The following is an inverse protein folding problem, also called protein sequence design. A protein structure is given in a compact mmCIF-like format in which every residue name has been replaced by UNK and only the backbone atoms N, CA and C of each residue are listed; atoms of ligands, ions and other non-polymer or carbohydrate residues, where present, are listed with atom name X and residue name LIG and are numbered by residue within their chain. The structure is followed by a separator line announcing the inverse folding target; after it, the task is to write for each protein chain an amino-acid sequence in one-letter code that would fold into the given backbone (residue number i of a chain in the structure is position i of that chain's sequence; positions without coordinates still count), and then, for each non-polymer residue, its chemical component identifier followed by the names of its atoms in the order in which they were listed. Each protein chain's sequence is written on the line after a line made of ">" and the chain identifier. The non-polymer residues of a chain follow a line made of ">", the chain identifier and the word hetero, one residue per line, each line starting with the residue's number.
data_IF_849849712942
#
_entry.id   IF_849849712942
#
_cell.length_a   1.000
_cell.length_b   1.000
_cell.length_c   1.000
_cell.angle_alpha   90.00
_cell.angle_beta   90.00
_cell.angle_gamma   90.00
#
_symmetry.space_group_name_H-M   'P 1'
#
loop_
_entity.id
_entity.type
_entity.pdbx_description
1 polymer ?
#
# COMPACT_ATOMS: atom_id res chain seq x y z
N UNK A 1 58.54 8.59 -35.97
CA UNK A 1 57.86 7.52 -34.82
C UNK A 1 58.32 8.89 -33.57
N UNK A 2 56.97 9.19 -33.20
CA UNK A 2 56.93 9.96 -31.84
C UNK A 2 55.40 9.65 -31.37
N UNK A 3 55.44 8.98 -29.94
CA UNK A 3 53.47 8.22 -29.97
C UNK A 3 53.39 9.47 -29.18
N UNK A 4 51.90 9.87 -29.49
CA UNK A 4 50.51 10.77 -29.07
C UNK A 4 50.67 10.06 -27.22
N UNK A 5 50.98 10.78 -26.02
CA UNK A 5 50.69 10.77 -24.66
C UNK A 5 49.07 10.84 -25.15
N UNK A 6 48.41 9.73 -24.66
CA UNK A 6 47.14 9.96 -24.35
C UNK A 6 46.37 10.73 -23.06
N UNK A 7 45.73 11.19 -22.68
CA UNK A 7 45.55 12.35 -21.27
C UNK A 7 44.39 10.86 -20.41
N UNK A 8 45.69 10.77 -19.38
CA UNK A 8 44.76 9.61 -17.50
C UNK A 8 43.60 10.41 -17.97
N UNK A 9 42.65 9.46 -17.89
CA UNK A 9 41.39 9.91 -17.03
C UNK A 9 41.79 9.91 -15.49
N UNK A 10 41.52 10.96 -14.96
CA UNK A 10 41.52 10.84 -13.56
C UNK A 10 40.51 10.28 -12.75
N UNK A 11 40.96 9.20 -11.61
CA UNK A 11 39.87 8.41 -11.01
C UNK A 11 38.53 9.59 -10.86
N UNK A 12 37.46 8.44 -10.78
CA UNK A 12 35.76 9.21 -10.15
C UNK A 12 36.04 8.74 -8.88
N UNK A 13 35.31 10.52 -8.64
CA UNK A 13 35.58 10.90 -7.07
C UNK A 13 34.09 9.74 -6.61
N UNK A 14 34.68 8.61 -5.55
CA UNK A 14 33.44 7.96 -4.99
C UNK A 14 32.26 9.07 -4.65
N UNK A 15 31.28 9.06 -4.98
CA UNK A 15 29.93 9.77 -4.59
C UNK A 15 29.73 9.49 -3.25
N UNK A 16 30.17 9.87 -2.19
CA UNK A 16 29.66 9.91 -0.23
C UNK A 16 28.18 9.82 -0.40
N UNK A 17 27.94 8.21 -0.12
CA UNK A 17 26.16 8.17 -0.16
C UNK A 17 26.15 8.44 1.24
N UNK A 18 24.94 8.94 1.32
CA UNK A 18 24.03 9.40 2.98
C UNK A 18 23.91 8.39 3.43
N UNK A 19 24.36 8.21 4.70
CA UNK A 19 23.84 7.11 5.72
C UNK A 19 22.53 7.25 5.93
N UNK A 20 21.53 6.16 5.76
CA UNK A 20 19.78 5.92 6.00
C UNK A 20 20.02 4.90 6.85
N UNK A 21 19.10 5.25 8.04
CA UNK A 21 19.05 4.29 9.29
C UNK A 21 17.55 3.87 8.85
N UNK A 22 17.15 2.72 8.85
CA UNK A 22 15.54 2.23 8.28
C UNK A 22 14.82 1.49 9.28
N UNK A 23 13.80 1.50 9.85
CA UNK A 23 13.79 0.55 10.85
C UNK A 23 11.73 0.75 9.92
N UNK A 24 11.34 -0.94 11.10
CA UNK A 24 10.27 -1.27 10.17
C UNK A 24 9.89 -1.45 8.79
N UNK A 25 11.03 -1.65 8.06
CA UNK A 25 11.19 -2.39 6.64
C UNK A 25 11.08 -3.36 6.52
N UNK A 26 10.64 -4.53 6.38
CA UNK A 26 10.13 -5.88 5.92
C UNK A 26 11.51 -6.15 4.65
N UNK A 27 12.07 -7.35 5.21
CA UNK A 27 13.39 -7.68 3.92
C UNK A 27 13.16 -7.66 2.74
N UNK A 28 11.85 -8.08 2.52
CA UNK A 28 11.97 -8.25 1.28
C UNK A 28 11.60 -6.76 0.64
N UNK A 29 11.34 -5.81 1.24
CA UNK A 29 11.36 -4.44 0.68
C UNK A 29 12.45 -3.73 0.39
N UNK A 30 13.58 -3.97 1.01
CA UNK A 30 15.29 -3.53 1.33
C UNK A 30 15.69 -3.47 -0.11
N UNK A 31 15.68 -4.75 -0.96
CA UNK A 31 16.36 -4.36 -2.35
C UNK A 31 15.86 -3.55 -3.04
N UNK A 32 14.40 -3.24 -3.17
CA UNK A 32 13.64 -2.02 -3.50
C UNK A 32 14.11 -0.86 -3.31
N UNK A 33 13.79 -0.56 -2.04
CA UNK A 33 14.56 0.90 -1.60
C UNK A 33 16.23 1.05 -1.67
N UNK A 34 16.85 -0.26 -1.88
CA UNK A 34 18.59 0.17 -2.28
C UNK A 34 18.85 0.53 -3.29
N UNK A 35 17.78 -0.20 -4.79
CA UNK A 35 17.59 0.49 -5.97
C UNK A 35 16.68 1.61 -6.23
N UNK A 36 15.95 1.55 -5.31
CA UNK A 36 15.05 3.26 -5.74
C UNK A 36 15.72 4.29 -5.12
N UNK A 37 16.84 4.42 -4.34
CA UNK A 37 17.55 5.49 -3.84
C UNK A 37 19.12 4.67 -3.83
N UNK A 38 19.85 4.78 -5.18
CA UNK A 38 21.57 4.50 -5.17
C UNK A 38 22.14 5.58 -4.53
N UNK A 39 21.71 6.88 -3.89
CA UNK A 39 22.56 7.69 -3.65
C UNK A 39 22.58 7.55 -1.94
N UNK A 40 22.13 6.53 -1.63
CA UNK A 40 21.71 6.06 -0.38
C UNK A 40 22.89 4.67 0.24
N UNK A 41 23.23 4.68 1.33
CA UNK A 41 23.77 3.85 1.89
C UNK A 41 22.57 3.39 3.45
N UNK A 42 22.19 2.56 2.89
CA UNK A 42 21.35 1.71 4.06
C UNK A 42 21.37 1.00 5.54
N UNK A 43 21.21 1.13 6.28
CA UNK A 43 21.51 0.34 7.70
C UNK A 43 20.02 0.24 8.23
N UNK A 44 19.83 -1.00 7.47
CA UNK A 44 18.39 -1.88 8.17
C UNK A 44 18.40 -2.55 9.65
N UNK A 45 17.59 -1.41 10.42
CA UNK A 45 17.45 -1.85 11.94
C UNK A 45 16.77 -3.28 11.69
N UNK A 46 16.38 -4.01 13.50
CA UNK A 46 15.95 -5.23 13.54
C UNK A 46 14.82 -4.56 13.79
N UNK A 47 13.52 -5.42 12.87
CA UNK A 47 11.69 -4.76 13.43
C UNK A 47 11.51 -4.78 14.91
N UNK A 48 11.97 -5.79 15.86
CA UNK A 48 12.00 -6.38 17.30
C UNK A 48 13.18 -6.16 17.73
N UNK A 49 13.55 -4.55 18.28
CA UNK A 49 14.72 -4.01 18.25
C UNK A 49 14.27 -3.78 19.66
N UNK A 50 15.09 -5.13 20.99
CA UNK A 50 15.05 -4.11 21.95
C UNK A 50 15.74 -2.97 22.36
N UNK A 51 15.50 -2.50 23.74
CA UNK A 51 15.91 -0.95 23.75
C UNK A 51 17.66 -1.29 24.31
N UNK A 52 17.80 -2.03 25.19
CA UNK A 52 19.20 -2.99 25.11
C UNK A 52 20.16 -3.11 23.97
N UNK A 53 19.27 -3.91 23.16
CA UNK A 53 20.20 -3.67 21.40
C UNK A 53 20.19 -1.94 20.91
N UNK A 54 19.44 -1.36 20.94
CA UNK A 54 19.40 -0.38 20.74
C UNK A 54 20.32 0.85 21.23
N UNK A 55 20.48 0.70 22.46
CA UNK A 55 21.81 1.76 23.14
C UNK A 55 23.08 1.17 23.00
N UNK A 56 23.33 -0.37 22.93
CA UNK A 56 24.62 -0.79 22.78
C UNK A 56 24.87 -1.27 21.16
N UNK A 57 24.28 -1.30 20.46
CA UNK A 57 24.54 -1.41 19.11
C UNK A 57 24.42 0.15 18.06
N UNK A 58 23.03 0.02 17.99
CA UNK A 58 22.25 1.22 16.88
C UNK A 58 22.72 2.74 17.30
N UNK A 59 22.51 3.24 19.02
CA UNK A 59 22.64 4.54 18.74
C UNK A 59 24.45 4.78 18.60
N UNK A 60 24.99 4.05 18.97
CA UNK A 60 26.50 4.42 18.69
C UNK A 60 26.90 4.36 17.40
N UNK A 61 26.63 3.62 16.33
CA UNK A 61 26.57 3.92 14.94
C UNK A 61 25.90 4.72 14.32
N UNK A 62 24.55 5.37 14.91
CA UNK A 62 24.38 7.08 14.47
C UNK A 62 24.71 8.28 15.19
N UNK A 63 25.57 8.00 15.69
CA UNK A 63 26.25 9.00 16.69
C UNK A 63 27.17 9.19 15.79
N UNK A 64 28.18 8.19 15.68
CA UNK A 64 29.27 8.02 15.11
C UNK A 64 29.40 8.54 13.78
N UNK A 65 28.02 8.42 12.70
CA UNK A 65 28.04 8.91 11.23
C UNK A 65 27.88 10.10 11.25
N UNK A 66 28.51 10.74 10.34
CA UNK A 66 28.40 12.13 9.56
C UNK A 66 26.99 12.52 9.39
N UNK A 67 26.85 13.43 8.21
CA UNK A 67 25.46 13.49 7.53
C UNK A 67 24.57 12.39 7.69
N UNK A 68 23.66 12.03 8.39
CA UNK A 68 22.89 10.98 8.09
C UNK A 68 21.22 11.41 8.37
N UNK A 69 20.48 10.27 8.36
CA UNK A 69 18.94 10.37 7.82
C UNK A 69 18.40 8.97 8.49
N UNK A 70 16.91 9.18 9.07
CA UNK A 70 16.16 8.40 9.49
C UNK A 70 15.17 7.55 8.60
N UNK A 71 14.82 6.42 7.76
CA UNK A 71 13.13 5.99 7.08
C UNK A 71 12.84 5.38 8.42
N UNK A 72 11.64 5.70 8.22
CA UNK A 72 10.65 4.71 9.30
C UNK A 72 9.57 4.29 8.32
N UNK A 73 9.50 3.43 7.65
CA UNK A 73 8.28 2.40 7.38
C UNK A 73 7.07 2.63 8.49
N UNK A 74 5.91 2.84 7.91
CA UNK A 74 4.75 3.87 8.68
C UNK A 74 5.28 4.49 9.99
N UNK A 75 3.74 4.67 10.36
CA UNK A 75 3.70 6.01 11.31
C UNK A 75 4.89 6.40 12.99
N UNK A 76 5.17 4.86 13.72
CA UNK A 76 5.57 4.62 14.35
C UNK A 76 7.33 4.59 14.38
N UNK A 77 7.73 5.54 14.67
CA UNK A 77 9.03 6.11 15.05
C UNK A 77 9.16 5.72 16.34
N UNK A 78 9.91 4.44 16.88
CA UNK A 78 10.73 4.10 18.13
C UNK A 78 11.20 5.82 19.15
N UNK A 79 10.52 5.39 20.10
CA UNK A 79 10.77 6.89 21.15
C UNK A 79 12.28 6.81 21.32
N UNK A 80 13.22 6.00 21.85
CA UNK A 80 14.81 5.98 21.86
C UNK A 80 15.57 6.97 20.21
N UNK A 81 15.23 6.58 19.55
CA UNK A 81 14.96 6.98 18.00
C UNK A 81 14.69 7.97 17.52
N UNK A 82 13.40 8.83 18.15
CA UNK A 82 13.07 10.11 18.26
C UNK A 82 13.63 11.23 19.42
N UNK A 83 14.44 10.56 20.59
CA UNK A 83 15.18 11.35 20.99
C UNK A 83 16.39 11.88 20.93
N UNK A 84 16.95 10.80 19.83
CA UNK A 84 18.40 10.81 19.35
C UNK A 84 18.34 12.27 18.43
N UNK A 85 17.23 11.58 17.20
CA UNK A 85 16.96 12.43 16.15
C UNK A 85 16.71 13.56 16.14
N UNK A 86 16.01 13.97 17.45
CA UNK A 86 15.47 15.68 17.61
C UNK A 86 16.89 16.09 18.46
N UNK A 87 16.99 15.30 19.02
CA UNK A 87 19.01 15.85 19.85
C UNK A 87 19.75 16.35 18.82
N UNK A 88 20.02 15.34 17.88
CA UNK A 88 21.19 15.59 17.13
C UNK A 88 20.60 16.35 15.34
N UNK A 89 19.33 17.19 15.71
CA UNK A 89 18.54 17.11 14.49
C UNK A 89 18.88 16.43 13.19
N UNK A 90 18.49 14.83 13.55
CA UNK A 90 18.36 14.00 11.76
C UNK A 90 17.39 14.08 11.44
N UNK A 91 17.31 14.07 10.50
CA UNK A 91 15.87 14.05 9.45
C UNK A 91 15.76 13.16 9.77
N UNK A 92 14.10 12.90 9.76
CA UNK A 92 13.02 11.56 9.42
C UNK A 92 12.21 11.75 8.50
N UNK A 93 12.21 10.82 7.89
CA UNK A 93 11.28 10.15 6.77
C UNK A 93 10.11 9.24 7.03
N UNK A 94 8.88 9.79 7.08
CA UNK A 94 8.48 8.36 7.19
C UNK A 94 7.59 7.98 5.75
N UNK A 95 8.30 6.65 5.48
CA UNK A 95 8.00 6.06 4.46
C UNK A 95 6.98 5.05 4.11
N UNK A 96 6.25 5.28 3.07
CA UNK A 96 4.72 4.27 3.11
C UNK A 96 4.20 4.16 1.99
N UNK A 97 3.63 3.27 1.60
CA UNK A 97 2.88 2.84 -0.06
C UNK A 97 2.34 3.87 -0.39
N UNK A 98 2.82 4.43 -1.98
CA UNK A 98 1.92 5.53 -2.24
C UNK A 98 0.75 4.62 -2.31
N UNK A 99 -0.24 5.76 -3.21
CA UNK A 99 -1.46 5.09 -3.85
C UNK A 99 -1.68 4.28 -4.67
N UNK A 100 -1.29 4.47 -5.40
CA UNK A 100 -0.76 3.40 -6.74
C UNK A 100 0.23 2.05 -6.65
N UNK A 101 -0.32 1.22 -6.14
CA UNK A 101 0.77 0.03 -5.41
C UNK A 101 1.38 -1.25 -6.27
N UNK A 102 0.31 -1.59 -7.30
CA UNK A 102 0.69 -2.74 -7.58
C UNK A 102 -0.28 -3.02 -8.72
N UNK A 103 0.34 -4.18 -9.76
CA UNK A 103 -0.87 -4.54 -10.46
C UNK A 103 -1.37 -5.78 -9.96
N UNK A 104 -1.11 -6.47 -9.29
CA UNK A 104 -1.71 -7.28 -8.75
C UNK A 104 -2.30 -6.81 -7.31
N UNK A 105 -3.42 -7.52 -6.83
CA UNK A 105 -4.53 -7.34 -5.62
C UNK A 105 -3.56 -8.32 -4.68
N UNK A 106 -3.49 -7.39 -3.68
CA UNK A 106 -2.51 -8.43 -2.29
C UNK A 106 -1.45 -9.38 -2.82
N UNK A 107 -1.07 -9.25 -3.89
CA UNK A 107 0.12 -10.34 -3.65
C UNK A 107 0.91 -9.95 -3.06
N UNK A 108 1.36 -10.71 -1.82
CA UNK A 108 1.83 -10.74 -1.03
C UNK A 108 3.54 -10.87 -1.63
N UNK A 109 3.68 -9.27 -1.18
CA UNK A 109 5.47 -9.14 -1.60
C UNK A 109 5.70 -8.82 -3.13
N UNK A 110 4.98 -8.18 -3.92
CA UNK A 110 5.39 -7.09 -4.79
C UNK A 110 5.84 -5.83 -4.88
N UNK A 111 6.82 -5.49 -4.98
CA UNK A 111 7.83 -4.34 -4.86
C UNK A 111 6.75 -2.92 -4.92
N UNK A 112 6.14 -1.81 -4.28
CA UNK A 112 5.49 -0.74 -4.65
C UNK A 112 5.76 -0.02 -5.82
N UNK A 113 5.00 0.51 -6.43
CA UNK A 113 5.25 0.71 -7.60
C UNK A 113 5.34 2.74 -7.49
N UNK A 114 5.27 2.95 -6.49
CA UNK A 114 5.24 4.08 -5.95
C UNK A 114 5.06 4.40 -4.10
N UNK A 115 5.73 5.41 -3.43
CA UNK A 115 6.66 5.87 -2.39
C UNK A 115 5.81 6.61 -2.08
N UNK A 116 4.99 6.96 -0.61
CA UNK A 116 5.26 8.18 -0.30
C UNK A 116 6.18 8.46 0.97
N UNK A 117 6.64 9.68 0.42
CA UNK A 117 7.67 10.51 1.48
C UNK A 117 7.27 11.41 2.09
N UNK A 118 7.33 11.47 3.64
CA UNK A 118 6.67 12.93 4.08
C UNK A 118 7.82 13.10 5.25
N UNK A 119 8.40 13.99 5.54
CA UNK A 119 9.21 14.56 6.82
C UNK A 119 8.31 14.71 8.15
N UNK A 120 7.10 14.71 7.98
CA UNK A 120 6.40 15.05 9.19
C UNK A 120 5.48 14.24 10.04
N UNK A 121 4.70 13.28 9.55
CA UNK A 121 3.53 12.19 9.09
C UNK A 121 3.38 11.83 8.00
N UNK A 122 2.96 10.41 8.18
CA UNK A 122 2.21 9.78 7.03
C UNK A 122 0.93 10.45 6.98
N UNK A 123 0.80 10.50 5.67
CA UNK A 123 -0.63 10.85 5.13
C UNK A 123 -1.83 10.39 5.50
N UNK A 124 -1.96 9.15 6.67
CA UNK A 124 -3.25 8.88 7.22
C UNK A 124 -2.92 9.15 8.48
N UNK A 125 -2.20 10.12 9.18
CA UNK A 125 -2.26 10.58 10.38
C UNK A 125 -2.89 11.78 10.58
N UNK A 126 -3.81 11.70 11.37
CA UNK A 126 -4.96 13.34 11.28
C UNK A 126 -4.36 13.76 12.35
N UNK A 127 -3.64 13.00 13.31
CA UNK A 127 -3.11 14.40 14.39
C UNK A 127 -2.34 15.16 14.49
N UNK A 128 -1.27 15.19 13.38
CA UNK A 128 -0.39 15.86 13.10
C UNK A 128 -0.48 16.25 11.81
N UNK A 129 0.60 17.39 11.21
CA UNK A 129 0.04 18.17 10.01
C UNK A 129 1.34 17.26 8.96
N UNK A 130 0.79 16.43 7.56
CA UNK A 130 1.88 15.45 6.61
C UNK A 130 2.38 16.60 5.89
N UNK A 131 3.19 16.65 5.22
CA UNK A 131 3.78 17.70 4.05
C UNK A 131 2.78 17.09 2.87
N UNK A 132 2.00 16.03 3.07
CA UNK A 132 0.67 16.10 2.00
C UNK A 132 -0.32 17.03 2.47
N UNK A 133 -0.64 16.99 3.63
CA UNK A 133 -2.02 18.46 3.68
C UNK A 133 -1.79 19.67 3.87
N UNK A 134 0.25 19.74 3.70
CA UNK A 134 0.82 21.17 3.93
C UNK A 134 0.90 21.75 2.26
N UNK A 135 0.63 20.68 1.65
CA UNK A 135 0.81 20.53 -0.28
C UNK A 135 -0.42 21.04 -0.03
N UNK A 136 -1.54 20.42 0.04
CA UNK A 136 -2.81 20.32 -0.21
C UNK A 136 -2.93 22.02 0.28
N UNK A 137 -3.06 22.30 1.63
CA UNK A 137 -3.13 23.63 1.86
C UNK A 137 -2.51 24.71 1.34
N UNK A 138 -1.64 24.84 0.80
CA UNK A 138 -0.25 26.02 0.20
C UNK A 138 -0.21 26.28 -0.70
N UNK A 139 -0.56 24.98 -1.71
CA UNK A 139 0.03 25.11 -2.83
C UNK A 139 -0.98 25.93 -3.87
N UNK A 140 -0.86 26.57 -4.88
CA UNK A 140 -1.70 27.81 -5.62
C UNK A 140 -1.87 26.56 -6.90
N UNK A 141 -2.85 25.93 -6.69
CA UNK A 141 -3.56 24.96 -7.99
C UNK A 141 -4.20 25.82 -9.13
N UNK A 142 -4.70 26.84 -8.96
CA UNK A 142 -5.66 27.78 -9.29
C UNK A 142 -4.43 28.46 -10.58
N UNK A 143 -3.32 28.45 -10.12
CA UNK A 143 -2.01 29.78 -10.76
C UNK A 143 -1.64 27.99 -11.80
N UNK A 144 -1.25 27.23 -11.61
CA UNK A 144 -1.23 25.85 -12.08
C UNK A 144 -1.88 24.92 -13.30
N UNK A 145 -2.39 25.86 -14.15
CA UNK A 145 -3.44 25.38 -15.10
C UNK A 145 -2.87 23.77 -16.21
N UNK A 146 -1.33 23.76 -16.20
CA UNK A 146 -1.07 22.73 -16.91
C UNK A 146 -1.17 21.50 -15.96
N UNK A 147 -0.92 21.63 -14.63
CA UNK A 147 -0.66 20.58 -13.55
C UNK A 147 -2.29 20.53 -13.33
N UNK A 148 -2.98 21.15 -13.33
CA UNK A 148 -4.48 20.56 -13.46
C UNK A 148 -5.49 20.12 -14.54
N UNK A 149 -4.91 20.10 -15.78
CA UNK A 149 -5.30 19.84 -16.78
C UNK A 149 -4.73 18.46 -16.66
N UNK A 150 -3.28 18.09 -16.08
CA UNK A 150 -2.57 16.51 -16.27
C UNK A 150 -3.11 15.83 -15.16
N UNK A 151 -3.52 16.39 -13.93
CA UNK A 151 -4.94 16.04 -13.25
C UNK A 151 -6.12 15.28 -13.89
N UNK A 152 -6.81 16.21 -14.28
CA UNK A 152 -7.75 15.79 -15.10
C UNK A 152 -7.42 14.33 -15.74
N UNK A 153 -6.46 14.24 -16.61
CA UNK A 153 -6.36 13.58 -17.70
C UNK A 153 -5.62 12.47 -16.56
N UNK A 154 -4.79 12.61 -15.79
CA UNK A 154 -4.60 11.56 -14.59
C UNK A 154 -5.46 10.78 -14.13
N UNK A 155 -6.95 11.68 -13.43
CA UNK A 155 -8.10 10.83 -12.85
C UNK A 155 -8.94 9.67 -13.93
N UNK A 156 -8.99 10.75 -15.07
CA UNK A 156 -9.63 9.58 -16.29
C UNK A 156 -8.82 8.83 -16.63
N UNK A 157 -7.42 8.46 -16.90
CA UNK A 157 -6.69 7.23 -16.94
C UNK A 157 -6.76 6.41 -15.94
N UNK A 158 -6.33 6.48 -14.67
CA UNK A 158 -7.10 5.67 -13.54
C UNK A 158 -8.23 5.14 -13.84
N UNK A 159 -9.45 6.04 -13.39
CA UNK A 159 -10.86 5.24 -13.74
C UNK A 159 -10.92 4.04 -15.08
N UNK A 160 -10.98 5.16 -16.33
CA UNK A 160 -10.83 4.35 -17.49
C UNK A 160 -9.43 2.89 -17.12
N UNK A 161 -8.66 2.85 -16.75
CA UNK A 161 -7.90 1.42 -16.88
C UNK A 161 -8.67 0.55 -15.86
N UNK A 162 -9.38 0.77 -14.91
CA UNK A 162 -10.13 0.04 -14.06
C UNK A 162 -9.23 -0.34 -12.92
N UNK A 163 -8.17 0.17 -13.07
CA UNK A 163 -6.85 0.19 -11.78
C UNK A 163 -7.78 0.58 -10.42
N UNK A 164 -7.37 -0.46 -9.59
CA UNK A 164 -7.62 0.24 -7.98
C UNK A 164 -6.31 -0.57 -7.07
N UNK A 165 -6.63 -0.26 -5.89
CA UNK A 165 -5.30 -0.67 -4.88
C UNK A 165 -5.42 -2.45 -4.79
N UNK A 166 -7.06 -2.32 -5.62
CA UNK A 166 -7.01 -4.69 -5.79
C UNK A 166 -7.44 -4.36 -7.01
N UNK A 167 -7.00 -5.06 -7.91
CA UNK A 167 -6.97 -5.76 -9.45
C UNK A 167 -7.32 -7.11 -9.53
N UNK A 168 -8.43 -7.78 -9.04
CA UNK A 168 -8.49 -9.74 -9.20
C UNK A 168 -10.02 -10.23 -9.77
N UNK A 169 -9.19 -10.93 -10.77
CA UNK A 169 -10.66 -12.20 -10.76
C UNK A 169 -11.84 -12.21 -11.49
N UNK A 170 -12.42 -13.37 -12.32
CA UNK A 170 -13.72 -13.39 -13.01
C UNK A 170 -14.83 -12.12 -12.77
N UNK A 171 -15.08 -11.57 -13.60
CA UNK A 171 -15.81 -10.50 -13.01
C UNK A 171 -17.72 -10.79 -13.46
N UNK A 172 -17.72 -11.59 -12.18
CA UNK A 172 -19.07 -10.79 -12.03
C UNK A 172 -19.92 -9.07 -11.87
N UNK A 173 -20.64 -8.99 -12.41
CA UNK A 173 -20.88 -6.89 -12.48
C UNK A 173 -21.70 -6.85 -11.04
N UNK A 174 -21.93 -5.73 -11.00
CA UNK A 174 -22.65 -5.20 -9.87
C UNK A 174 -23.86 -5.77 -9.96
N UNK A 175 -24.71 -5.60 -10.86
CA UNK A 175 -26.31 -6.05 -11.58
C UNK A 175 -26.48 -7.66 -10.87
N UNK A 176 -25.57 -8.24 -11.00
CA UNK A 176 -25.30 -10.01 -10.44
C UNK A 176 -25.13 -10.10 -9.06
N UNK A 177 -24.49 -9.08 -8.56
CA UNK A 177 -24.60 -9.41 -7.52
C UNK A 177 -25.58 -8.34 -6.11
N UNK A 178 -25.84 -7.18 -6.26
CA UNK A 178 -26.93 -6.35 -5.98
C UNK A 178 -28.46 -6.64 -6.28
N UNK A 179 -28.26 -7.02 -7.72
CA UNK A 179 -29.76 -7.35 -8.17
C UNK A 179 -30.19 -5.90 -9.12
N UNK A 180 -31.49 -5.71 -9.73
CA UNK A 180 -31.77 -4.54 -10.40
C UNK A 180 -31.84 -3.34 -8.94
N UNK A 181 -31.35 -2.08 -9.73
CA UNK A 181 -31.03 -1.12 -8.92
C UNK A 181 -32.67 -0.62 -9.30
N UNK A 182 -33.37 -0.78 -8.37
CA UNK A 182 -34.62 -0.04 -8.05
C UNK A 182 -34.99 1.20 -7.01
N UNK A 183 -33.70 1.51 -5.86
CA UNK A 183 -33.55 2.37 -5.34
C UNK A 183 -32.23 3.01 -5.25
N UNK A 184 -31.68 3.52 -4.15
CA UNK A 184 -30.63 4.39 -3.87
C UNK A 184 -30.14 3.09 -3.26
N UNK A 185 -28.47 3.44 -3.69
CA UNK A 185 -27.49 2.37 -3.25
C UNK A 185 -26.34 2.86 -2.49
N UNK A 186 -26.20 2.50 -1.38
CA UNK A 186 -24.95 2.70 -0.38
C UNK A 186 -24.19 1.89 -0.07
N UNK A 187 -22.90 1.94 -0.36
CA UNK A 187 -22.28 0.87 -0.17
C UNK A 187 -20.83 1.33 1.58
N UNK A 188 -21.23 0.18 2.25
CA UNK A 188 -20.48 0.74 3.28
C UNK A 188 -19.15 -0.30 3.33
N UNK A 189 -17.98 0.49 3.25
CA UNK A 189 -16.72 -0.26 2.69
C UNK A 189 -16.09 -0.51 4.31
N UNK A 190 -15.96 -2.05 4.20
CA UNK A 190 -15.36 -2.56 5.66
C UNK A 190 -13.29 -2.51 5.32
N UNK A 191 -12.92 -2.22 6.66
CA UNK A 191 -11.69 -2.06 7.01
C UNK A 191 -11.43 -2.72 7.58
N UNK A 192 -10.08 -3.47 8.10
CA UNK A 192 -9.36 -4.24 9.09
C UNK A 192 -8.94 -2.98 10.36
N UNK A 193 -9.95 -3.46 11.41
CA UNK A 193 -10.39 -2.20 12.58
C UNK A 193 -8.63 -2.16 13.07
N UNK A 194 -7.91 -3.08 13.16
CA UNK A 194 -6.82 -2.27 14.28
C UNK A 194 -5.62 -1.83 12.69
N UNK A 195 -6.33 -1.46 11.50
CA UNK A 195 -5.28 -0.76 10.53
C UNK A 195 -4.55 0.52 11.19
N UNK A 196 -3.44 0.99 10.76
CA UNK A 196 -2.74 2.36 10.79
C UNK A 196 -3.67 3.33 10.87
N UNK A 197 -4.08 3.31 9.46
CA UNK A 197 -4.64 3.95 8.83
C UNK A 197 -5.60 4.65 9.75
N UNK A 198 -6.89 3.57 10.44
CA UNK A 198 -8.03 3.62 11.45
C UNK A 198 -7.43 4.40 12.92
N UNK A 199 -5.82 3.81 13.49
CA UNK A 199 -5.20 3.74 14.76
C UNK A 199 -4.85 5.47 14.48
N UNK A 200 -4.47 6.00 13.70
CA UNK A 200 -4.19 7.85 13.30
C UNK A 200 -4.93 7.95 12.78
N UNK A 201 -6.25 7.76 11.77
CA UNK A 201 -6.84 8.87 11.28
C UNK A 201 -8.90 8.84 11.61
N UNK A 202 -8.30 8.35 12.77
CA UNK A 202 -9.91 8.23 13.09
C UNK A 202 -10.02 8.19 15.02
N UNK A 203 -10.02 9.29 15.62
CA UNK A 203 -9.82 10.05 16.43
C UNK A 203 -10.81 9.69 17.79
N UNK A 204 -11.91 9.86 17.12
CA UNK A 204 -13.31 9.16 17.78
C UNK A 204 -12.95 7.82 17.38
N UNK A 205 -13.63 6.54 18.10
CA UNK A 205 -13.19 5.03 17.85
C UNK A 205 -14.52 4.91 16.75
N UNK A 206 -14.40 4.25 16.00
CA UNK A 206 -15.73 3.29 14.95
C UNK A 206 -15.43 2.35 14.57
N UNK A 207 -15.98 1.15 15.01
CA UNK A 207 -16.08 0.11 14.27
C UNK A 207 -16.56 0.10 12.74
N UNK A 208 -16.38 -1.38 11.96
CA UNK A 208 -17.59 -1.49 10.99
C UNK A 208 -18.88 -1.77 11.31
N UNK A 209 -19.17 -2.23 12.24
CA UNK A 209 -20.63 -2.13 12.42
C UNK A 209 -21.33 -0.88 12.64
N UNK A 210 -20.47 0.04 13.47
CA UNK A 210 -21.32 1.30 14.04
C UNK A 210 -21.10 2.22 12.51
N UNK A 211 -20.34 1.79 11.31
CA UNK A 211 -20.31 2.61 10.35
C UNK A 211 -21.68 1.70 9.35
N UNK A 212 -21.89 0.96 9.60
CA UNK A 212 -23.16 0.01 9.21
C UNK A 212 -24.25 0.96 9.31
N UNK A 213 -24.32 0.60 11.00
CA UNK A 213 -25.73 1.61 11.52
C UNK A 213 -25.82 2.73 11.35
N UNK A 214 -24.97 3.72 11.11
CA UNK A 214 -24.47 4.94 10.73
C UNK A 214 -25.46 5.57 9.09
N UNK A 215 -24.90 4.59 8.74
CA UNK A 215 -25.45 4.44 7.04
C UNK A 215 -26.74 3.88 7.15
N UNK A 216 -27.28 3.32 7.74
CA UNK A 216 -28.90 2.64 7.44
C UNK A 216 -29.27 3.91 8.61
N UNK A 217 -29.45 4.46 9.10
CA UNK A 217 -30.04 5.22 10.15
C UNK A 217 -30.38 7.06 8.94
N UNK A 218 -29.64 7.15 8.45
CA UNK A 218 -29.67 8.06 7.59
C UNK A 218 -29.90 7.80 6.36
N UNK A 219 -30.05 7.01 5.82
CA UNK A 219 -30.45 6.37 4.20
C UNK A 219 -31.30 5.16 4.49
N UNK A 220 -32.40 5.35 5.24
CA UNK A 220 -33.42 4.37 5.48
C UNK A 220 -34.36 4.06 4.87
N UNK A 221 -34.22 4.45 3.54
CA UNK A 221 -35.34 3.71 2.03
C UNK A 221 -33.98 3.33 1.16
N UNK A 222 -32.66 3.62 1.38
CA UNK A 222 -31.51 2.97 0.64
C UNK A 222 -31.42 1.07 0.65
N UNK A 223 -30.85 0.68 -0.13
CA UNK A 223 -30.22 -0.37 -0.65
C UNK A 223 -28.73 -0.12 0.04
N UNK A 224 -28.94 -0.79 1.40
CA UNK A 224 -27.50 -0.44 2.11
C UNK A 224 -26.41 -2.03 2.06
N UNK A 225 -25.31 -1.93 1.20
CA UNK A 225 -24.35 -2.84 0.48
C UNK A 225 -23.14 -2.80 1.36
N UNK A 226 -22.94 -3.90 2.66
CA UNK A 226 -21.74 -3.81 3.18
C UNK A 226 -20.68 -4.60 3.32
N UNK A 227 -19.68 -4.33 2.50
CA UNK A 227 -18.67 -5.11 1.59
C UNK A 227 -17.75 -5.17 2.94
N UNK A 228 -17.86 -6.40 3.77
CA UNK A 228 -16.32 -6.06 4.37
C UNK A 228 -15.11 -6.37 3.85
N UNK A 229 -13.62 -6.30 4.40
CA UNK A 229 -12.45 -6.43 3.97
C UNK A 229 -12.23 -8.14 3.69
N UNK A 230 -11.69 -8.44 2.71
CA UNK A 230 -11.30 -10.18 2.55
C UNK A 230 -10.58 -10.54 3.76
N UNK A 231 -9.67 -9.84 4.41
CA UNK A 231 -8.54 -10.21 5.46
C UNK A 231 -9.97 -10.50 7.30
N UNK A 232 -11.32 -9.39 6.88
CA UNK A 232 -12.14 -9.69 8.14
C UNK A 232 -12.88 -11.31 8.16
N UNK A 233 -13.15 -11.45 6.22
CA UNK A 233 -13.98 -12.34 5.85
C UNK A 233 -12.99 -14.00 6.35
N UNK A 234 -11.84 -13.72 5.86
CA UNK A 234 -11.25 -15.00 6.31
C UNK A 234 -10.60 -14.94 7.87
N UNK A 235 -11.07 -14.42 8.62
CA UNK A 235 -10.84 -14.25 10.26
C UNK A 235 -8.90 -14.34 10.78
N UNK A 236 -8.60 -13.72 9.62
CA UNK A 236 -7.41 -13.74 9.64
C UNK A 236 -6.38 -13.03 11.02
N UNK A 237 -7.29 -12.47 11.67
CA UNK A 237 -7.17 -11.11 12.77
C UNK A 237 -7.90 -11.44 13.61
N UNK A 238 -8.39 -11.06 15.02
CA UNK A 238 -9.13 -10.52 15.84
C UNK A 238 -10.24 -9.67 15.05
N UNK A 239 -11.44 -10.44 15.20
CA UNK A 239 -12.65 -9.52 14.62
C UNK A 239 -12.97 -8.16 15.89
N UNK A 240 -13.03 -7.35 15.71
CA UNK A 240 -13.79 -6.21 16.89
C UNK A 240 -15.16 -6.46 16.53
N UNK A 241 -15.46 -6.71 15.07
CA UNK A 241 -17.38 -6.22 14.88
C UNK A 241 -17.49 -7.58 14.06
N UNK A 242 -18.38 -7.59 14.13
CA UNK A 242 -18.74 -9.60 13.44
C UNK A 242 -19.95 -8.46 12.53
N UNK A 243 -20.09 -9.01 11.12
CA UNK A 243 -21.19 -8.93 9.84
C UNK A 243 -22.43 -9.17 10.61
N UNK A 244 -22.20 -10.43 11.32
CA UNK A 244 -23.50 -11.22 11.20
C UNK A 244 -24.53 -10.60 12.34
N UNK A 245 -23.93 -9.44 13.24
CA UNK A 245 -24.71 -8.65 14.20
C UNK A 245 -25.33 -6.93 13.25
N UNK A 246 -25.21 -6.87 11.97
CA UNK A 246 -25.50 -5.68 11.47
C UNK A 246 -26.10 -6.62 10.21
N UNK A 247 -26.24 -7.61 9.73
CA UNK A 247 -26.93 -8.22 9.06
C UNK A 247 -28.13 -8.04 8.50
N UNK A 248 -28.96 -7.94 9.76
CA UNK A 248 -30.37 -7.32 9.20
C UNK A 248 -30.48 -5.69 9.18
N UNK A 249 -29.54 -5.03 8.65
CA UNK A 249 -29.76 -3.78 8.71
C UNK A 249 -29.29 -3.28 6.88
N UNK A 250 -28.36 -4.56 6.38
CA UNK A 250 -27.88 -4.52 5.17
C UNK A 250 -27.43 -5.60 4.70
N UNK A 251 -27.25 -5.96 3.12
CA UNK A 251 -26.93 -7.04 2.51
C UNK A 251 -25.33 -7.04 2.69
N UNK A 252 -24.75 -8.00 2.98
CA UNK A 252 -23.28 -8.26 3.12
C UNK A 252 -22.88 -8.90 2.09
N UNK A 253 -22.36 -8.23 1.33
CA UNK A 253 -21.22 -8.17 0.36
C UNK A 253 -20.03 -9.29 0.36
N UNK A 254 -20.15 -10.69 0.59
CA UNK A 254 -19.01 -11.69 0.65
C UNK A 254 -18.61 -11.99 -0.93
N UNK A 255 -18.98 -11.93 -2.07
CA UNK A 255 -18.59 -12.28 -3.30
C UNK A 255 -17.36 -11.22 -3.17
N UNK A 256 -16.55 -12.06 -4.34
CA UNK A 256 -15.10 -11.28 -4.57
C UNK A 256 -15.89 -10.32 -5.85
N UNK A 257 -15.88 -8.99 -5.57
CA UNK A 257 -15.98 -7.87 -6.88
C UNK A 257 -14.84 -6.95 -6.63
N UNK A 258 -13.81 -6.54 -7.82
CA UNK A 258 -13.61 -5.74 -7.73
C UNK A 258 -14.08 -4.04 -7.33
N UNK A 259 -13.51 -3.24 -6.84
CA UNK A 259 -13.73 -2.18 -6.12
C UNK A 259 -14.38 -1.03 -7.50
N UNK A 260 -13.72 -1.09 -8.33
CA UNK A 260 -14.09 -0.35 -9.64
C UNK A 260 -15.86 -0.67 -10.13
N UNK A 261 -15.93 -2.08 -10.29
CA UNK A 261 -17.27 -2.57 -10.38
C UNK A 261 -18.11 -2.68 -9.21
N UNK A 262 -17.83 -2.80 -8.21
CA UNK A 262 -18.65 -2.44 -6.87
C UNK A 262 -18.95 -0.89 -6.64
N UNK A 263 -18.38 -0.11 -7.12
CA UNK A 263 -18.77 1.56 -7.35
C UNK A 263 -19.99 1.48 -8.39
N UNK A 264 -19.71 1.06 -9.30
CA UNK A 264 -20.38 1.29 -10.79
C UNK A 264 -22.19 1.67 -10.90
N UNK A 265 -22.66 0.75 -9.67
CA UNK A 265 -24.12 1.56 -9.92
C UNK A 265 -24.10 1.83 -8.01
N UNK A 266 -23.55 2.53 -6.94
CA UNK A 266 -23.14 3.21 -6.30
C UNK A 266 -23.60 4.57 -5.98
N UNK A 267 -24.52 5.19 -5.00
CA UNK A 267 -24.72 6.57 -5.50
C UNK A 267 -24.18 7.31 -3.99
N UNK A 268 -23.98 6.47 -2.96
CA UNK A 268 -23.43 7.15 -1.63
C UNK A 268 -22.50 5.93 -1.21
N UNK A 269 -21.21 5.96 -0.71
CA UNK A 269 -20.33 5.62 0.11
C UNK A 269 -20.09 6.38 1.36
N UNK A 270 -19.72 5.15 2.33
CA UNK A 270 -19.90 5.56 3.77
C UNK A 270 -18.08 4.95 3.81
N UNK A 271 -17.12 5.56 4.63
CA UNK A 271 -15.91 4.73 4.56
C UNK A 271 -15.66 5.39 6.10
N UNK A 272 -14.65 4.52 6.82
CA UNK A 272 -14.21 4.71 8.37
C UNK A 272 -12.87 6.01 7.41
N UNK A 273 -11.39 5.38 7.05
CA UNK A 273 -10.91 5.98 6.25
C UNK A 273 -9.88 5.49 4.99
N UNK A 274 -10.66 4.46 4.51
CA UNK A 274 -10.56 3.62 3.42
C UNK A 274 -9.75 4.20 2.02
N UNK A 275 -8.61 4.40 0.98
CA UNK A 275 -8.81 4.88 -0.11
C UNK A 275 -9.53 4.73 -0.95
N UNK A 276 -10.84 3.38 -0.75
CA UNK A 276 -11.66 3.55 -1.05
C UNK A 276 -12.82 4.54 -1.28
N UNK A 277 -12.84 5.81 -0.58
CA UNK A 277 -13.82 6.44 -0.32
C UNK A 277 -13.08 8.00 -1.30
N UNK A 278 -11.68 7.88 -1.20
CA UNK A 278 -11.22 8.90 -2.56
C UNK A 278 -11.17 8.50 -3.93
N UNK A 279 -11.44 6.95 -4.44
CA UNK A 279 -11.60 6.28 -5.57
C UNK A 279 -13.50 6.86 -5.50
N UNK A 280 -14.36 6.42 -4.78
CA UNK A 280 -15.39 6.52 -5.07
C UNK A 280 -15.35 8.74 -5.61
N UNK A 281 -15.08 9.38 -4.84
CA UNK A 281 -15.04 10.57 -5.10
C UNK A 281 -14.47 11.16 -6.30
N UNK A 282 -13.60 9.91 -7.04
CA UNK A 282 -12.79 10.07 -8.36
C UNK A 282 -13.79 10.01 -9.42
N UNK A 283 -15.03 9.36 -8.98
CA UNK A 283 -16.30 8.76 -9.99
C UNK A 283 -17.45 9.51 -9.72
N UNK A 284 -16.77 10.52 -9.09
CA UNK A 284 -18.51 11.54 -8.53
C UNK A 284 -19.44 11.23 -7.53
N UNK A 285 -19.29 10.34 -6.56
CA UNK A 285 -20.16 9.42 -5.96
C UNK A 285 -20.11 10.30 -4.60
N UNK A 286 -21.25 10.05 -3.95
CA UNK A 286 -21.28 10.97 -2.44
C UNK A 286 -20.27 10.26 -1.35
N UNK A 287 -19.70 11.03 -0.57
CA UNK A 287 -19.05 10.40 0.30
C UNK A 287 -18.62 10.58 1.78
N UNK A 288 -19.43 10.02 1.87
CA UNK A 288 -19.31 10.01 3.76
C UNK A 288 -18.49 9.76 4.49
N UNK A 289 -17.38 10.51 5.30
CA UNK A 289 -15.88 9.74 6.34
C UNK A 289 -16.37 9.75 7.93
N UNK A 290 -16.37 8.57 8.29
CA UNK A 290 -16.66 8.51 9.89
C UNK A 290 -15.33 8.56 10.53
N UNK A 291 -14.40 8.71 9.67
CA UNK A 291 -13.13 9.31 10.15
C UNK A 291 -12.75 10.71 9.68
N UNK A 292 -10.94 10.74 9.46
CA UNK A 292 -10.48 11.84 9.06
C UNK A 292 -9.48 11.28 7.71
N UNK A 293 -9.54 10.74 6.86
CA UNK A 293 -8.53 10.30 6.37
C UNK A 293 -7.90 11.47 4.98
N UNK A 294 -7.12 11.39 4.60
CA UNK A 294 -6.06 12.59 3.54
C UNK A 294 -6.97 13.54 3.07
N UNK A 295 -8.37 12.33 2.16
CA UNK A 295 -9.12 13.43 1.69
C UNK A 295 -10.14 14.10 1.96
N UNK A 296 -10.50 14.23 3.72
CA UNK A 296 -11.48 14.82 3.85
C UNK A 296 -11.00 15.58 4.37
N UNK A 297 -12.08 16.75 4.89
CA UNK A 297 -11.66 18.40 5.15
C UNK A 297 -11.49 19.37 4.22
N UNK A 298 -11.72 19.08 2.98
CA UNK A 298 -11.81 19.69 1.84
C UNK A 298 -12.82 20.01 1.41
N UNK A 299 -13.97 19.79 1.46
CA UNK A 299 -15.08 20.53 1.11
C UNK A 299 -16.06 19.10 -0.04
N UNK A 300 -15.06 18.25 0.09
CA UNK A 300 -15.33 16.91 -1.42
C UNK A 300 -15.91 15.73 -0.45
N UNK A 301 -16.22 16.19 0.76
CA UNK A 301 -16.55 14.71 1.97
C UNK A 301 -17.73 15.90 2.59
N UNK A 302 -18.72 14.41 2.96
CA UNK A 302 -19.39 14.34 4.41
C UNK A 302 -18.44 14.44 5.48
N UNK A 303 -18.11 15.21 6.24
CA UNK A 303 -17.11 14.99 7.30
C UNK A 303 -17.71 14.50 8.77
N UNK A 304 -17.47 13.11 9.51
CA UNK A 304 -18.09 13.25 10.72
C UNK A 304 -16.99 13.20 11.78
N UNK A 305 -15.81 13.45 11.50
CA UNK A 305 -14.67 13.93 12.18
C UNK A 305 -14.22 15.08 11.55
N UNK A 306 -14.36 16.18 11.80
CA UNK A 306 -13.79 17.69 11.70
C UNK A 306 -12.15 17.63 11.77
N UNK A 307 -11.52 18.22 10.38
CA UNK A 307 -10.08 18.20 11.44
C UNK A 307 -9.90 19.86 11.12
N UNK A 308 -9.63 20.19 11.81
CA UNK A 308 -9.62 21.84 12.41
C UNK A 308 -8.40 22.45 11.32
N UNK A 309 -7.00 21.89 11.29
CA UNK A 309 -6.31 22.05 10.23
C UNK A 309 -6.97 22.43 9.23
N UNK A 310 -7.38 21.53 8.17
CA UNK A 310 -8.03 21.40 6.68
C UNK A 310 -9.82 22.57 6.52
N UNK A 311 -9.41 24.01 5.93
CA UNK A 311 -10.41 24.92 6.08
C UNK A 311 -10.73 24.95 4.73
N UNK A 312 -9.76 25.01 3.32
CA UNK A 312 -9.92 24.89 2.13
C UNK A 312 -10.75 24.05 1.30
N UNK A 313 -11.01 24.94 0.40
CA UNK A 313 -11.99 24.00 -0.88
C UNK A 313 -11.08 23.64 -1.97
N UNK A 314 -10.94 22.46 -1.57
CA UNK A 314 -10.45 22.08 -3.25
C UNK A 314 -11.02 21.27 -4.26
N UNK A 315 -10.23 21.70 -5.31
CA UNK A 315 -11.21 20.90 -6.70
C UNK A 315 -11.17 19.16 -6.80
N UNK A 316 -11.92 18.38 -6.94
CA UNK A 316 -11.12 16.85 -6.52
C UNK A 316 -9.87 16.66 -7.53
N UNK A 317 -9.68 17.99 -9.35
CA UNK A 317 -8.38 17.56 -9.70
C UNK A 317 -7.78 18.07 -8.78
N UNK A 318 -7.76 19.44 -7.84
CA UNK A 318 -6.42 19.43 -6.76
C UNK A 318 -5.70 18.76 -5.96
N UNK A 319 -6.89 18.15 -5.49
CA UNK A 319 -6.83 16.99 -4.17
C UNK A 319 -5.91 15.63 -4.93
N UNK A 320 -6.16 15.32 -6.14
CA UNK A 320 -6.07 14.12 -7.66
C UNK A 320 -3.91 14.85 -7.41
N UNK A 321 -4.10 16.17 -8.10
CA UNK A 321 -2.96 16.55 -8.05
C UNK A 321 -1.67 16.57 -7.15
N UNK A 322 -2.42 17.00 -6.04
CA UNK A 322 -1.51 16.94 -4.65
C UNK A 322 -1.25 15.24 -4.10
N UNK A 323 -2.58 14.19 -4.08
CA UNK A 323 -1.79 12.90 -4.03
C UNK A 323 -1.41 11.97 -4.81
N UNK A 324 -1.98 12.14 -6.41
CA UNK A 324 -1.18 11.07 -7.32
C UNK A 324 0.25 11.88 -8.15
N UNK A 325 0.49 13.44 -7.86
CA UNK A 325 1.57 13.56 -9.13
C UNK A 325 2.46 14.42 -8.41
N UNK A 326 1.92 15.33 -7.29
CA UNK A 326 3.30 15.75 -6.70
C UNK A 326 3.48 15.08 -5.34
N UNK A 327 2.72 14.65 -4.13
CA UNK A 327 3.47 13.84 -3.34
C UNK A 327 4.31 12.87 -3.48
N UNK A 328 3.93 11.63 -4.36
CA UNK A 328 4.53 10.23 -4.08
C UNK A 328 5.18 10.62 -5.52
N UNK A 329 6.61 9.55 -4.90
CA UNK A 329 6.89 9.26 -6.19
C UNK A 329 7.13 8.18 -6.75
N UNK A 330 7.37 7.74 -7.88
CA UNK A 330 7.09 6.55 -8.49
C UNK A 330 8.22 5.83 -8.83
N UNK A 331 8.52 4.44 -9.24
CA UNK A 331 9.43 3.52 -9.22
C UNK A 331 9.26 2.46 -10.64
N UNK A 332 9.99 2.37 -11.00
CA UNK A 332 10.22 1.40 -11.92
C UNK A 332 10.58 0.01 -11.29
N UNK A 333 9.83 -0.96 -10.77
CA UNK A 333 10.27 -2.26 -9.69
C UNK A 333 12.07 -2.87 -9.95
N UNK A 334 11.43 -2.90 -11.36
CA UNK A 334 13.28 -4.03 -11.81
C UNK A 334 14.47 -3.04 -11.60
N UNK A 335 14.45 -1.84 -12.29
CA UNK A 335 15.48 -1.03 -12.14
C UNK A 335 15.59 -0.34 -10.87
N UNK A 336 14.73 0.18 -10.20
CA UNK A 336 14.32 1.14 -9.39
C UNK A 336 14.65 2.77 -10.07
N UNK A 337 14.11 2.69 -11.18
CA UNK A 337 14.84 4.14 -11.93
C UNK A 337 13.49 5.32 -11.48
N UNK A 338 13.22 6.12 -11.57
CA UNK A 338 12.36 7.21 -11.10
C UNK A 338 11.24 7.17 -12.42
N UNK A 339 10.16 7.18 -12.19
CA UNK A 339 9.14 7.57 -13.28
C UNK A 339 8.03 8.79 -12.79
N UNK A 340 7.19 8.46 -13.64
CA UNK A 340 6.23 9.13 -14.02
C UNK A 340 4.55 8.18 -13.20
N UNK A 341 3.68 9.42 -12.93
CA UNK A 341 2.30 8.57 -12.53
C UNK A 341 1.76 7.76 -13.83
N UNK A 342 1.87 8.62 -15.16
CA UNK A 342 1.09 7.81 -16.39
C UNK A 342 1.89 6.60 -16.77
N UNK A 343 3.51 6.52 -16.67
CA UNK A 343 4.01 5.74 -17.38
C UNK A 343 4.03 4.53 -16.26
N UNK A 344 3.47 4.73 -15.35
CA UNK A 344 3.10 3.58 -14.07
C UNK A 344 1.99 3.15 -14.24
N UNK A 345 0.75 3.67 -14.56
CA UNK A 345 -0.21 3.45 -15.06
C UNK A 345 -0.66 2.53 -15.99
N UNK A 346 0.18 3.08 -17.30
CA UNK A 346 0.44 2.69 -18.66
C UNK A 346 1.28 1.66 -18.02
N UNK A 347 2.29 1.06 -17.65
CA UNK A 347 2.84 0.16 -16.77
C UNK A 347 2.02 -1.17 -16.77
N UNK A 348 1.18 -0.93 -15.73
CA UNK A 348 0.11 -1.55 -15.24
C UNK A 348 -0.93 -1.90 -15.50
N UNK A 349 -1.21 -1.22 -16.98
CA UNK A 349 -2.57 -1.61 -17.93
C UNK A 349 -1.94 -2.86 -19.14
N UNK A 350 -0.84 -2.31 -19.52
CA UNK A 350 -0.14 -3.59 -20.10
C UNK A 350 0.12 -4.76 -19.65
N UNK A 351 0.26 -4.81 -18.45
CA UNK A 351 0.38 -5.86 -17.44
C UNK A 351 -0.82 -6.79 -17.18
N UNK A 352 -2.41 -5.69 -16.87
CA UNK A 352 -3.51 -5.95 -17.08
C UNK A 352 -3.86 -7.07 -18.66
N UNK A 353 -3.63 -6.28 -19.44
CA UNK A 353 -4.34 -6.67 -20.72
C UNK A 353 -3.32 -7.38 -21.43
N UNK A 354 -1.86 -7.76 -20.92
CA UNK A 354 -1.15 -8.80 -21.57
C UNK A 354 -0.97 -10.32 -19.90
N UNK A 355 -1.41 -10.65 -19.41
CA UNK A 355 -1.33 -11.46 -18.30
C UNK A 355 -0.25 -12.40 -18.20
N UNK A 356 0.17 -13.07 -19.40
CA UNK A 356 0.80 -14.28 -19.91
C UNK A 356 2.42 -13.68 -19.68
N UNK A 357 3.07 -12.50 -19.29
CA UNK A 357 4.10 -11.90 -19.65
C UNK A 357 4.94 -11.99 -18.32
N UNK A 358 4.10 -12.53 -16.64
CA UNK A 358 4.81 -12.62 -15.70
C UNK A 358 3.80 -13.36 -14.91
N UNK A 359 2.85 -14.79 -15.23
CA UNK A 359 2.34 -15.60 -14.89
C UNK A 359 4.06 -16.77 -14.21
N UNK A 360 4.63 -16.81 -12.95
CA UNK A 360 5.61 -17.45 -12.69
C UNK A 360 4.64 -19.10 -12.94
N UNK A 361 5.01 -19.56 -13.94
CA UNK A 361 4.35 -20.42 -14.34
C UNK A 361 4.58 -22.16 -13.37
N UNK A 362 3.89 -22.60 -12.47
CA UNK A 362 4.26 -23.65 -11.79
C UNK A 362 5.61 -24.41 -12.85
N UNK A 363 6.48 -24.56 -11.46
CA UNK A 363 7.87 -24.65 -11.67
C UNK A 363 7.69 -26.20 -12.64
N UNK A 364 7.90 -26.20 -14.13
CA UNK A 364 8.16 -27.37 -14.71
C UNK A 364 8.59 -28.28 -14.31
N UNK A 365 8.27 -29.90 -14.14
CA UNK A 365 8.36 -30.80 -13.86
C UNK A 365 9.92 -31.00 -14.12
N UNK A 366 11.12 -30.86 -13.40
CA UNK A 366 12.77 -31.79 -13.47
C UNK A 366 12.79 -32.93 -13.14
N UNK A 367 13.45 -33.90 -13.90
CA UNK A 367 14.32 -34.96 -13.28
C UNK A 367 14.95 -34.62 -12.37
N UNK A 368 15.88 -33.68 -12.21
CA UNK A 368 17.00 -33.47 -11.85
C UNK A 368 16.72 -31.58 -11.80
N UNK A 369 17.56 -31.28 -10.21
CA UNK A 369 17.62 -29.78 -10.15
C UNK A 369 17.17 -29.28 -8.80
N UNK A 370 16.81 -27.83 -8.58
CA UNK A 370 16.46 -27.12 -7.49
C UNK A 370 15.12 -28.42 -6.56
N UNK A 371 14.52 -29.14 -7.15
CA UNK A 371 13.51 -29.99 -6.38
C UNK A 371 13.93 -31.61 -6.27
N UNK A 372 15.33 -31.52 -6.42
CA UNK A 372 15.84 -32.86 -6.16
C UNK A 372 15.57 -33.61 -7.43
N UNK A 373 16.58 -35.03 -6.96
CA UNK A 373 16.29 -36.20 -7.97
C UNK A 373 15.06 -36.59 -8.37
N UNK A 374 14.97 -37.35 -9.48
CA UNK A 374 13.50 -37.48 -9.70
C UNK A 374 12.42 -36.46 -9.79
N UNK A 375 12.96 -35.12 -9.44
CA UNK A 375 11.56 -33.99 -9.20
C UNK A 375 10.56 -34.38 -8.15
N UNK A 376 11.03 -35.04 -7.19
CA UNK A 376 10.60 -35.46 -5.90
C UNK A 376 9.52 -34.56 -5.23
N UNK A 377 10.61 -33.34 -4.99
CA UNK A 377 10.25 -32.50 -4.59
C UNK A 377 8.86 -31.73 -4.62
N UNK A 378 8.71 -31.51 -6.49
CA UNK A 378 7.43 -31.18 -7.24
C UNK A 378 6.10 -31.84 -6.15
N UNK A 379 5.93 -33.20 -5.43
CA UNK A 379 4.81 -33.43 -4.99
C UNK A 379 4.80 -32.85 -3.69
N UNK A 380 5.77 -32.15 -2.97
CA UNK A 380 5.56 -31.29 -1.70
C UNK A 380 4.50 -30.03 -1.93
N UNK A 381 4.80 -29.28 -3.41
CA UNK A 381 3.66 -28.27 -3.42
C UNK A 381 2.17 -28.83 -3.44
N UNK A 382 2.01 -30.07 -3.96
CA UNK A 382 0.82 -30.44 -3.85
C UNK A 382 0.13 -30.99 -2.35
N UNK A 383 1.14 -31.34 -1.97
CA UNK A 383 0.47 -31.80 -0.29
C UNK A 383 0.25 -30.72 0.56
N UNK A 384 1.36 -29.11 0.71
CA UNK A 384 1.86 -28.45 1.21
C UNK A 384 0.83 -27.21 0.88
N UNK A 385 0.21 -27.18 -0.48
CA UNK A 385 -0.47 -25.81 -0.56
C UNK A 385 -1.92 -25.73 0.26
N UNK A 386 -2.20 -26.82 0.41
CA UNK A 386 -3.58 -26.68 1.40
C UNK A 386 -3.03 -26.47 2.83
N UNK A 387 -2.42 -26.98 3.51
CA UNK A 387 -2.12 -26.38 4.44
C UNK A 387 -1.04 -25.22 4.53
N UNK A 388 -1.13 -24.48 3.41
CA UNK A 388 -0.48 -23.15 2.93
C UNK A 388 -1.35 -22.46 3.34
N UNK A 389 -2.59 -22.67 2.49
CA UNK A 389 -3.72 -22.08 2.19
C UNK A 389 -4.67 -21.87 3.52
N UNK A 390 -4.59 -22.73 4.37
CA UNK A 390 -5.09 -22.31 5.70
C UNK A 390 -4.67 -22.38 6.87
N UNK A 391 -2.74 -22.32 7.03
CA UNK A 391 -2.45 -21.05 7.79
C UNK A 391 -2.60 -19.47 7.36
N UNK A 392 -2.37 -19.03 6.27
CA UNK A 392 -2.41 -18.02 5.18
C UNK A 392 -3.62 -17.31 4.94
N UNK A 393 -3.57 -17.85 3.58
CA UNK A 393 -5.01 -17.76 2.50
C UNK A 393 -5.02 -18.07 0.66
N UNK A 394 -5.55 -18.28 0.13
CA UNK A 394 -5.51 -18.62 -0.92
C UNK A 394 -4.81 -18.42 -2.25
N UNK A 395 -4.02 -17.28 -1.98
CA UNK A 395 -2.97 -16.42 -2.64
C UNK A 395 -2.07 -16.75 -1.99
N UNK A 396 -1.51 -17.07 -0.61
CA UNK A 396 -0.44 -17.72 -0.17
C UNK A 396 0.09 -19.17 -0.94
N UNK A 397 -1.22 -19.63 -0.59
CA UNK A 397 -0.79 -20.99 -1.58
C UNK A 397 -0.66 -20.81 -3.04
N UNK A 398 -0.92 -19.72 -3.93
CA UNK A 398 -1.00 -19.46 -5.29
C UNK A 398 0.76 -19.04 -4.99
N UNK A 399 1.20 -18.52 -4.93
CA UNK A 399 2.41 -17.56 -4.37
C UNK A 399 3.36 -19.18 -4.11
N UNK A 400 2.63 -19.60 -2.79
CA UNK A 400 3.78 -21.59 -3.03
C UNK A 400 3.48 -21.81 -4.13
N UNK A 401 2.84 -22.19 -4.61
CA UNK A 401 2.81 -23.51 -6.57
C UNK A 401 2.98 -22.67 -7.35
N UNK A 402 3.67 -21.67 -7.35
CA UNK A 402 4.54 -20.55 -8.17
C UNK A 402 5.90 -20.65 -7.97
N UNK A 403 6.36 -20.27 -7.09
CA UNK A 403 7.58 -20.46 -6.70
C UNK A 403 7.62 -20.82 -5.11
N UNK A 404 7.96 -21.90 -4.94
CA UNK A 404 7.99 -23.07 -3.81
C UNK A 404 9.40 -22.13 -3.03
N UNK A 405 10.43 -22.19 -3.49
CA UNK A 405 11.92 -22.06 -2.96
C UNK A 405 11.56 -20.36 -2.63
N UNK A 406 11.04 -19.42 -3.79
CA UNK A 406 11.03 -18.05 -3.33
C UNK A 406 9.95 -17.60 -2.34
N UNK A 407 8.80 -18.15 -2.52
CA UNK A 407 7.61 -18.22 -1.09
C UNK A 407 8.21 -18.57 0.01
N UNK A 408 8.89 -19.43 0.56
CA UNK A 408 9.89 -20.04 1.51
C UNK A 408 10.80 -19.14 1.96
N UNK A 409 11.51 -18.36 1.09
CA UNK A 409 12.71 -17.40 1.48
C UNK A 409 12.52 -15.90 2.06
N UNK A 410 10.80 -15.65 1.45
CA UNK A 410 10.65 -14.40 1.32
C UNK A 410 9.52 -14.34 2.64
N UNK A 411 9.45 -15.50 3.50
CA UNK A 411 9.03 -15.28 4.93
C UNK A 411 9.38 -14.63 5.80
N UNK A 412 8.93 -13.57 6.47
CA UNK A 412 9.44 -12.92 7.49
C UNK A 412 9.67 -14.03 8.93
N UNK A 413 9.30 -15.21 8.92
CA UNK A 413 9.63 -16.27 10.31
C UNK A 413 10.80 -16.78 9.70
N UNK A 414 12.22 -16.37 10.29
CA UNK A 414 13.13 -17.13 10.55
C UNK A 414 12.90 -19.12 10.85
N UNK A 415 12.01 -19.21 11.06
CA UNK A 415 11.91 -20.64 11.36
C UNK A 415 11.30 -21.46 10.44
N UNK A 416 9.97 -20.55 9.68
CA UNK A 416 9.63 -20.98 7.98
C UNK A 416 10.57 -20.97 7.61
N UNK A 417 11.43 -19.85 6.91
CA UNK A 417 12.76 -19.66 6.09
C UNK A 417 13.50 -20.84 6.43
N UNK A 418 14.06 -21.59 7.36
CA UNK A 418 14.96 -22.52 8.13
C UNK A 418 13.82 -24.13 7.58
N UNK A 419 12.78 -24.15 7.41
CA UNK A 419 12.18 -25.03 7.29
C UNK A 419 12.10 -25.31 5.88
N UNK A 420 11.69 -24.29 4.74
CA UNK A 420 12.14 -23.88 3.58
C UNK A 420 13.43 -24.36 3.03
N UNK A 421 14.64 -23.70 3.48
CA UNK A 421 15.60 -24.84 3.32
C UNK A 421 15.87 -25.50 3.63
N UNK A 422 15.54 -26.62 4.26
CA UNK A 422 15.53 -27.90 4.46
C UNK A 422 14.47 -28.64 3.35
N UNK A 423 13.63 -28.43 3.08
CA UNK A 423 12.54 -28.72 2.69
C UNK A 423 13.09 -28.40 0.49
N UNK A 424 13.77 -27.60 0.31
CA UNK A 424 14.06 -26.90 -0.71
C UNK A 424 15.44 -26.90 -0.59
N UNK A 425 16.56 -27.06 -0.54
CA UNK A 425 17.84 -26.83 0.05
C UNK A 425 18.52 -26.78 -1.21
N UNK A 426 18.32 -26.64 -2.31
CA UNK A 426 18.98 -26.43 -3.85
C UNK A 426 18.68 -25.35 -4.46
N UNK A 427 18.32 -24.18 -3.81
CA UNK A 427 17.21 -23.16 -4.59
C UNK A 427 17.95 -22.30 -4.49
#
# INVERSE_FOLDING_TARGET
>A
MSRKAAPEISGGASVKRLATFAVHVTEWKRPFLERSFPDRRFHFLPKNLSDSDFDRTWKPRILLEGPCEVFVWGAALPPALAEIATKQNIPVCFVEDGFLRSVRPSASRTPPLSLALDSRAPYFDCHRPSDLEVLLSTYDFEADAALMERARAGAALLLGSGISKYNGGLQRTAEEIYGPKTRKRVLVVGQVEDDASIRYGCPSPMTNNDLVRLAASEQPEAQILYKPHPDVLSRVRPARSDPAEVAHLCEVVTESLPLAEALRTVDHVYTITSLAGFEALMRGIEVTTAGSPFYAGWGLTDDRQSNPRRGRKLSLEALFAGAYLLYPRYFEPVTGDETSFEATVAAIKRQLDEPDLRQPSRPAWRPWGPYGVLGWRHLLIAIMAPAIRHAGNDRDAEDFQADPIGFFRSLSDRRLRLIGRILYPFG
#
